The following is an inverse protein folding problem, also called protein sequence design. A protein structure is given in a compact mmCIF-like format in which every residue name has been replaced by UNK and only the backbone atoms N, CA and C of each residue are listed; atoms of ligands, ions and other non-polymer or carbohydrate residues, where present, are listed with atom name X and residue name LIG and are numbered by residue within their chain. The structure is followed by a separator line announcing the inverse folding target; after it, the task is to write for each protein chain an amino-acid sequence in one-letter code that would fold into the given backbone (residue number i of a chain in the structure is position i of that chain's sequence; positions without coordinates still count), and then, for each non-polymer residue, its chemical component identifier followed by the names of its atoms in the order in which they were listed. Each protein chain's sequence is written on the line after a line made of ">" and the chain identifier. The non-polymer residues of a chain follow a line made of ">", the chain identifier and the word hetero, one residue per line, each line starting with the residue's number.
data_IF_059060725203
#
_entry.id   IF_059060725203
#
_cell.length_a   1.000
_cell.length_b   1.000
_cell.length_c   1.000
_cell.angle_alpha   90.00
_cell.angle_beta   90.00
_cell.angle_gamma   90.00
#
_symmetry.space_group_name_H-M   'P 1'
#
loop_
_entity.id
_entity.type
_entity.pdbx_description
1 polymer ?
#
# COMPACT_ATOMS: atom_id res chain seq x y z
N UNK A 1 -11.98 7.25 -33.64
CA UNK A 1 -12.30 6.26 -32.82
C UNK A 1 -11.43 5.60 -32.84
N UNK A 2 -10.19 5.89 -31.65
CA UNK A 2 -9.15 4.83 -31.52
C UNK A 2 -9.76 3.80 -30.77
N UNK A 3 -9.42 2.74 -30.87
CA UNK A 3 -10.67 1.11 -31.07
C UNK A 3 -9.85 1.04 -29.62
N UNK A 4 -10.52 1.06 -28.44
CA UNK A 4 -9.99 0.16 -27.05
C UNK A 4 -9.65 -0.95 -27.26
N UNK A 5 -8.13 -1.47 -26.81
CA UNK A 5 -7.33 -2.72 -27.00
C UNK A 5 -7.87 -3.34 -25.96
N UNK A 6 -8.87 -4.24 -26.07
CA UNK A 6 -9.65 -5.02 -25.36
C UNK A 6 -8.63 -6.21 -24.47
N UNK A 7 -7.10 -5.91 -24.72
CA UNK A 7 -6.36 -7.06 -23.77
C UNK A 7 -6.10 -5.81 -22.62
N UNK A 8 -6.03 -5.24 -22.33
CA UNK A 8 -5.55 -3.89 -21.54
C UNK A 8 -6.84 -3.31 -20.98
N UNK A 9 -8.07 -3.85 -21.44
CA UNK A 9 -9.55 -4.13 -20.70
C UNK A 9 -9.85 -4.93 -19.66
N UNK A 10 -9.40 -6.42 -20.48
CA UNK A 10 -9.30 -7.50 -19.30
C UNK A 10 -7.81 -7.45 -18.35
N UNK A 11 -7.08 -7.06 -18.86
CA UNK A 11 -6.27 -7.27 -17.70
C UNK A 11 -6.79 -6.43 -16.70
N UNK A 12 -7.02 -4.87 -16.69
CA UNK A 12 -7.43 -4.17 -15.96
C UNK A 12 -8.53 -5.01 -14.83
N UNK A 13 -9.87 -5.48 -15.40
CA UNK A 13 -10.57 -6.58 -14.67
C UNK A 13 -9.87 -7.51 -13.97
N UNK A 14 -8.88 -8.68 -14.53
CA UNK A 14 -7.93 -9.43 -13.93
C UNK A 14 -7.26 -8.77 -12.55
N UNK A 15 -7.07 -7.96 -12.70
CA UNK A 15 -6.48 -7.32 -11.69
C UNK A 15 -7.24 -6.48 -10.78
N UNK A 16 -8.59 -6.23 -10.63
CA UNK A 16 -9.75 -5.92 -9.64
C UNK A 16 -10.24 -6.79 -9.21
N UNK A 17 -10.52 -7.94 -10.36
CA UNK A 17 -10.88 -9.11 -9.32
C UNK A 17 -9.69 -9.91 -8.04
N UNK A 18 -8.40 -9.72 -8.43
CA UNK A 18 -7.19 -9.83 -7.49
C UNK A 18 -7.38 -9.25 -6.52
N UNK A 19 -7.56 -7.95 -6.52
CA UNK A 19 -8.04 -7.18 -5.13
C UNK A 19 -8.98 -7.40 -4.38
N UNK A 20 -10.18 -7.15 -5.12
CA UNK A 20 -11.39 -7.85 -4.61
C UNK A 20 -11.16 -9.58 -3.67
N UNK A 21 -10.74 -10.11 -4.44
CA UNK A 21 -9.97 -11.31 -3.69
C UNK A 21 -9.15 -11.35 -2.58
N UNK A 22 -8.17 -10.50 -2.88
CA UNK A 22 -7.33 -10.21 -1.52
C UNK A 22 -8.04 -9.63 -0.08
N UNK A 23 -9.35 -8.44 -0.33
CA UNK A 23 -10.33 -8.21 0.22
C UNK A 23 -11.07 -8.83 1.01
N UNK A 24 -11.81 -10.10 0.32
CA UNK A 24 -12.69 -10.79 0.83
C UNK A 24 -11.70 -12.31 1.83
N UNK A 25 -10.52 -12.54 1.16
CA UNK A 25 -9.72 -13.49 1.40
C UNK A 25 -9.19 -12.86 2.93
N UNK A 26 -8.78 -11.70 2.84
CA UNK A 26 -7.95 -11.44 4.07
C UNK A 26 -9.15 -10.76 5.44
N UNK A 27 -10.43 -11.12 4.76
CA UNK A 27 -11.11 -10.63 6.00
C UNK A 27 -12.20 -11.93 6.66
N UNK A 28 -11.40 -13.11 5.95
CA UNK A 28 -11.41 -14.92 7.29
C UNK A 28 -10.48 -14.74 8.29
N UNK A 29 -10.68 -15.76 8.79
CA UNK A 29 -9.71 -15.84 10.06
C UNK A 29 -8.99 -17.27 9.98
N UNK A 30 -7.65 -16.87 9.67
CA UNK A 30 -6.92 -18.19 8.98
C UNK A 30 -6.32 -19.19 10.60
N UNK A 31 -5.93 -20.07 10.74
CA UNK A 31 -5.62 -20.87 11.98
C UNK A 31 -4.13 -20.72 11.77
N UNK A 32 -3.33 -20.45 10.87
CA UNK A 32 -1.61 -20.27 11.28
C UNK A 32 -1.39 -19.00 9.80
N UNK A 33 -1.50 -17.97 10.46
CA UNK A 33 -0.75 -16.80 9.62
C UNK A 33 0.26 -17.24 8.57
N UNK A 34 1.14 -17.82 8.46
CA UNK A 34 2.29 -18.31 8.13
C UNK A 34 1.20 -18.72 6.67
N UNK A 35 0.30 -19.30 6.44
CA UNK A 35 -0.48 -20.03 5.77
C UNK A 35 -1.09 -18.98 4.65
N UNK A 36 -0.96 -17.82 4.91
CA UNK A 36 -1.87 -16.63 4.62
C UNK A 36 -1.32 -16.75 2.67
N UNK A 37 0.19 -16.73 2.63
CA UNK A 37 0.27 -16.84 1.03
C UNK A 37 -0.17 -18.33 0.64
N UNK A 38 0.77 -18.86 0.86
CA UNK A 38 0.08 -20.59 0.61
C UNK A 38 -1.62 -20.73 0.16
N UNK A 39 -2.20 -20.35 1.09
CA UNK A 39 -3.65 -20.95 0.93
C UNK A 39 -4.02 -20.56 -0.05
N UNK A 40 -4.00 -18.76 -0.36
CA UNK A 40 -4.00 -18.29 -1.78
C UNK A 40 -3.89 -18.66 -2.83
N UNK A 41 -2.73 -19.63 -3.12
CA UNK A 41 -1.61 -19.58 -3.84
C UNK A 41 -1.88 -20.09 -5.45
N UNK A 42 -2.77 -21.58 -5.01
CA UNK A 42 -3.83 -22.16 -6.19
C UNK A 42 -4.25 -21.05 -6.90
N UNK A 43 -5.29 -20.12 -6.62
CA UNK A 43 -5.76 -18.78 -7.17
C UNK A 43 -4.63 -18.07 -8.01
N UNK A 44 -3.66 -17.49 -7.28
CA UNK A 44 -2.42 -17.11 -7.73
C UNK A 44 -2.14 -17.69 -9.18
N UNK A 45 -1.54 -18.96 -9.05
CA UNK A 45 -1.04 -19.73 -10.10
C UNK A 45 -2.12 -19.73 -11.29
N UNK A 46 -3.56 -19.56 -10.52
CA UNK A 46 -4.37 -20.15 -11.70
C UNK A 46 -4.13 -18.76 -12.51
N UNK A 47 -4.35 -17.49 -11.93
CA UNK A 47 -4.45 -16.32 -12.33
C UNK A 47 -3.00 -16.07 -13.44
N UNK A 48 -2.00 -16.15 -12.81
CA UNK A 48 -1.25 -16.05 -13.64
C UNK A 48 -0.84 -16.61 -15.07
N UNK A 49 -1.65 -17.48 -15.15
CA UNK A 49 -1.65 -18.56 -16.90
C UNK A 49 -2.50 -17.09 -17.40
N UNK A 50 -3.42 -16.49 -16.97
CA UNK A 50 -4.06 -15.32 -18.33
C UNK A 50 -3.67 -14.51 -17.88
N UNK A 51 -3.25 -13.30 -16.76
CA UNK A 51 -2.61 -12.48 -16.59
C UNK A 51 -0.90 -11.88 -17.36
N UNK A 52 0.10 -12.80 -17.05
CA UNK A 52 0.77 -13.20 -18.16
C UNK A 52 2.33 -12.42 -16.97
N UNK A 53 1.88 -12.12 -16.38
CA UNK A 53 2.78 -11.17 -15.60
C UNK A 53 3.10 -12.28 -13.92
N UNK A 54 3.97 -11.94 -13.36
CA UNK A 54 4.88 -11.85 -12.29
C UNK A 54 4.13 -11.99 -10.46
N UNK A 55 3.99 -12.61 -10.33
CA UNK A 55 3.78 -12.90 -8.58
C UNK A 55 4.15 -12.14 -7.89
N UNK A 56 4.68 -11.70 -6.86
CA UNK A 56 5.67 -11.31 -6.05
C UNK A 56 4.86 -10.97 -4.98
N UNK A 57 4.82 -11.88 -3.90
CA UNK A 57 4.45 -12.31 -2.42
C UNK A 57 3.22 -11.82 -2.42
N UNK A 58 1.82 -12.15 -3.17
CA UNK A 58 0.60 -11.32 -3.29
C UNK A 58 0.05 -10.54 -3.78
N UNK A 59 1.45 -10.01 -4.58
CA UNK A 59 0.52 -8.81 -5.32
C UNK A 59 1.37 -9.33 -7.00
N UNK A 60 1.23 -8.19 -7.74
CA UNK A 60 1.38 -8.75 -9.48
C UNK A 60 2.26 -7.41 -10.08
N UNK A 61 3.63 -8.13 -10.63
CA UNK A 61 4.12 -7.20 -11.11
C UNK A 61 3.93 -6.09 -12.01
N UNK A 62 2.91 -6.02 -12.86
CA UNK A 62 2.31 -5.43 -13.88
C UNK A 62 1.35 -4.37 -12.90
N UNK A 63 1.01 -4.43 -12.12
CA UNK A 63 0.24 -3.30 -11.08
C UNK A 63 0.83 -3.28 -9.70
N UNK A 64 2.22 -3.26 -9.89
CA UNK A 64 2.55 -3.38 -8.61
C UNK A 64 2.65 -1.87 -7.36
N UNK A 65 2.61 -0.88 -8.40
CA UNK A 65 2.11 0.60 -8.04
C UNK A 65 0.82 0.64 -7.24
N UNK A 66 -0.20 0.00 -7.62
CA UNK A 66 -1.68 -0.12 -7.32
C UNK A 66 -1.84 -1.09 -6.21
N UNK A 67 -1.23 -2.40 -6.11
CA UNK A 67 -0.89 -3.22 -5.25
C UNK A 67 -0.70 -3.07 -4.29
N UNK A 68 0.61 -2.04 -4.31
CA UNK A 68 1.31 -1.40 -2.97
C UNK A 68 0.03 -0.53 -2.05
N UNK A 69 -0.75 -0.08 -2.27
CA UNK A 69 -1.61 1.10 -1.72
C UNK A 69 -2.96 0.36 -0.84
N UNK A 70 -2.58 -0.87 -0.60
CA UNK A 70 -3.52 -1.49 0.51
C UNK A 70 -3.66 -1.05 1.85
N UNK A 71 -4.66 -1.36 2.68
CA UNK A 71 -4.84 -0.33 3.74
C UNK A 71 -5.14 -1.44 4.71
N UNK A 72 -5.60 -1.38 6.01
CA UNK A 72 -6.07 -1.73 7.17
C UNK A 72 -7.25 -1.12 7.77
N UNK A 73 -8.78 -0.99 6.99
CA UNK A 73 -9.73 -0.09 7.42
C UNK A 73 -10.20 -0.14 9.06
N UNK A 74 -9.56 -0.90 9.34
CA UNK A 74 -9.88 -1.04 11.49
C UNK A 74 -9.04 -0.19 11.68
N UNK A 75 -9.92 0.02 13.13
CA UNK A 75 -8.81 1.12 13.88
C UNK A 75 -8.21 0.28 15.32
N UNK A 76 -8.73 -1.47 15.26
CA UNK A 76 -8.54 -2.21 16.24
C UNK A 76 -7.32 -3.21 14.97
N UNK A 77 -6.02 -2.81 15.13
CA UNK A 77 -4.62 -3.94 15.29
C UNK A 77 -3.74 -4.96 15.42
N UNK A 78 -3.81 -5.62 15.24
CA UNK A 78 -3.12 -6.61 15.73
C UNK A 78 -1.17 -6.47 15.23
N UNK A 79 -0.71 -7.33 16.23
CA UNK A 79 0.58 -6.72 16.07
C UNK A 79 1.33 -7.04 14.74
N UNK A 80 1.90 -7.08 14.40
CA UNK A 80 3.05 -7.61 13.37
C UNK A 80 3.41 -9.03 13.30
N UNK A 81 2.87 -10.22 12.71
CA UNK A 81 3.24 -11.41 12.89
C UNK A 81 4.85 -11.59 13.34
N UNK A 82 5.42 -12.24 14.31
CA UNK A 82 6.63 -12.51 14.38
C UNK A 82 6.70 -14.32 14.48
N UNK A 83 7.37 -15.50 13.85
CA UNK A 83 7.95 -14.46 12.81
C UNK A 83 7.75 -13.86 11.51
N UNK A 84 8.23 -13.12 11.24
CA UNK A 84 7.60 -12.49 9.66
C UNK A 84 7.25 -13.34 8.76
N UNK A 85 6.11 -13.24 7.80
CA UNK A 85 5.75 -14.40 7.12
C UNK A 85 5.56 -13.81 5.87
N UNK A 86 6.11 -12.37 5.49
CA UNK A 86 5.71 -12.30 4.15
C UNK A 86 7.16 -10.38 4.55
N UNK A 87 7.48 -10.10 3.04
CA UNK A 87 8.30 -8.71 3.23
C UNK A 87 7.21 -7.72 3.41
N UNK A 88 7.97 -6.46 4.17
CA UNK A 88 6.37 -5.46 4.64
C UNK A 88 5.99 -4.61 3.95
N UNK A 89 6.18 -4.91 2.47
CA UNK A 89 5.62 -4.35 1.55
C UNK A 89 4.00 -4.81 0.94
N UNK A 90 4.11 -6.08 1.07
CA UNK A 90 3.24 -7.32 0.96
C UNK A 90 2.03 -7.31 1.70
N UNK A 91 0.53 -6.99 1.46
CA UNK A 91 -0.53 -7.47 3.12
C UNK A 91 -0.48 -8.43 3.18
N UNK A 92 0.36 -9.60 2.83
CA UNK A 92 0.60 -10.79 3.74
C UNK A 92 1.55 -10.54 4.61
N UNK A 93 2.04 -9.37 4.81
CA UNK A 93 2.84 -9.06 6.05
C UNK A 93 2.31 -8.87 7.31
N UNK A 94 0.49 -8.59 7.24
CA UNK A 94 -0.21 -8.03 8.81
C UNK A 94 -0.82 -9.48 8.97
N UNK A 95 -1.31 -9.33 9.93
CA UNK A 95 -2.25 -10.37 10.74
C UNK A 95 -3.66 -9.43 11.06
N UNK A 96 -4.43 -8.95 9.56
CA UNK A 96 -5.51 -8.11 9.55
C UNK A 96 -6.25 -8.57 8.23
N UNK A 97 -7.67 -8.07 8.14
CA UNK A 97 -8.33 -7.71 7.09
C UNK A 97 -7.60 -6.55 6.25
N UNK A 98 -7.33 -6.17 5.02
CA UNK A 98 -7.14 -5.46 4.00
C UNK A 98 -8.02 -5.29 3.54
N UNK A 99 -7.77 -4.21 2.83
CA UNK A 99 -8.96 -3.24 1.94
C UNK A 99 -7.58 -3.07 1.07
N UNK A 100 -7.51 -3.06 -0.42
CA UNK A 100 -6.91 -3.09 -1.22
C UNK A 100 -7.31 -1.42 -2.33
N UNK A 101 -6.67 -0.10 -2.29
CA UNK A 101 -7.59 1.06 -2.88
C UNK A 101 -7.42 0.21 -4.23
N UNK A 102 -8.26 0.88 -4.90
CA UNK A 102 -8.57 0.50 -6.36
C UNK A 102 -8.59 1.96 -6.60
N UNK A 103 -7.42 2.12 -7.16
CA UNK A 103 -7.47 3.75 -7.71
C UNK A 103 -8.39 4.37 -9.08
N UNK A 104 -8.76 3.09 -9.07
CA UNK A 104 -9.73 2.92 -10.45
C UNK A 104 -11.16 2.36 -10.01
N UNK A 105 -11.93 3.06 -8.86
CA UNK A 105 -12.88 3.05 -8.38
C UNK A 105 -14.08 3.61 -9.57
N UNK A 106 -13.24 4.75 -10.22
CA UNK A 106 -13.95 5.62 -10.91
C UNK A 106 -14.44 5.11 -12.42
N UNK A 107 -13.97 3.79 -12.95
CA UNK A 107 -14.53 3.26 -13.70
C UNK A 107 -15.53 2.45 -13.68
N UNK A 108 -16.41 2.24 -14.15
CA UNK A 108 -17.72 1.77 -14.34
C UNK A 108 -18.16 1.89 -15.39
N UNK A 109 -18.41 0.30 -16.16
CA UNK A 109 -18.14 0.02 -18.16
C UNK A 109 -19.43 0.41 -18.11
N UNK A 110 -20.55 0.32 -17.27
CA UNK A 110 -22.31 0.63 -17.56
C UNK A 110 -22.28 2.23 -17.08
N UNK A 111 -21.45 2.64 -16.64
CA UNK A 111 -22.03 3.83 -16.87
C UNK A 111 -21.04 4.63 -18.17
N UNK A 112 -21.84 5.29 -18.75
CA UNK A 112 -21.38 5.96 -20.54
C UNK A 112 -20.91 7.18 -19.68
N UNK A 113 -19.68 7.08 -19.50
CA UNK A 113 -18.96 8.45 -18.70
C UNK A 113 -18.47 8.93 -20.18
N UNK A 114 -18.51 10.27 -20.34
CA UNK A 114 -17.99 11.15 -21.28
C UNK A 114 -16.57 11.34 -20.94
N UNK A 115 -15.67 11.11 -22.11
CA UNK A 115 -14.08 11.16 -22.08
C UNK A 115 -13.42 11.99 -21.18
N UNK A 116 -14.01 13.40 -20.53
CA UNK A 116 -13.83 14.01 -19.58
C UNK A 116 -14.18 13.98 -18.40
N UNK A 117 -14.68 13.02 -17.69
CA UNK A 117 -15.42 12.14 -16.45
C UNK A 117 -14.36 11.91 -16.04
N UNK A 118 -13.44 11.22 -17.25
CA UNK A 118 -12.52 10.27 -16.27
C UNK A 118 -11.65 11.03 -15.33
N UNK A 119 -11.21 10.94 -14.20
CA UNK A 119 -10.46 11.38 -12.99
C UNK A 119 -9.21 11.36 -13.36
N UNK A 120 -7.70 12.35 -13.33
CA UNK A 120 -6.37 11.92 -13.10
C UNK A 120 -6.43 10.90 -12.23
N UNK A 121 -5.61 10.20 -13.10
CA UNK A 121 -4.15 9.54 -11.93
C UNK A 121 -2.67 9.03 -12.60
N UNK A 122 -2.25 10.07 -11.34
CA UNK A 122 -0.62 9.36 -11.89
C UNK A 122 0.11 8.76 -11.10
N UNK A 123 0.83 7.56 -11.26
CA UNK A 123 1.81 7.28 -10.21
C UNK A 123 2.80 8.10 -10.05
N UNK A 124 3.37 8.40 -8.79
CA UNK A 124 4.51 9.73 -8.94
C UNK A 124 5.81 8.36 -8.26
N UNK A 125 5.49 7.46 -8.06
CA UNK A 125 6.80 6.59 -7.78
C UNK A 125 7.18 5.36 -8.53
N UNK A 126 8.32 5.04 -9.11
CA UNK A 126 8.87 4.08 -9.67
C UNK A 126 9.04 2.36 -9.10
N UNK A 127 8.76 1.47 -9.35
CA UNK A 127 9.19 0.13 -9.38
C UNK A 127 10.42 0.40 -9.97
N UNK A 128 11.52 0.02 -9.13
CA UNK A 128 12.73 -0.08 -9.85
C UNK A 128 13.61 -1.28 -9.91
N UNK A 129 12.73 -2.60 -8.94
CA UNK A 129 13.11 -3.63 -9.19
C UNK A 129 12.47 -4.22 -7.93
N UNK A 130 11.96 -5.71 -8.01
CA UNK A 130 10.91 -6.13 -6.66
C UNK A 130 11.67 -7.54 -7.22
N UNK A 131 11.91 -8.41 -6.07
CA UNK A 131 13.20 -9.18 -5.79
C UNK A 131 12.28 -10.48 -4.79
N UNK A 132 11.96 -11.88 -5.07
CA UNK A 132 11.04 -12.47 -4.12
C UNK A 132 11.89 -13.96 -4.68
N UNK A 133 12.00 -14.54 -3.27
CA UNK A 133 12.78 -15.70 -2.70
C UNK A 133 11.89 -16.41 -2.16
N UNK A 134 11.00 -17.28 -2.52
CA UNK A 134 10.27 -18.46 -1.92
C UNK A 134 11.01 -19.00 -1.01
N UNK A 135 10.09 -19.66 -0.04
CA UNK A 135 10.60 -20.39 1.26
C UNK A 135 11.01 -21.70 0.75
N UNK A 136 10.31 -22.30 -0.38
CA UNK A 136 10.11 -23.46 -1.02
C UNK A 136 10.40 -23.78 -2.49
N UNK A 137 9.71 -24.53 -2.68
CA UNK A 137 9.96 -24.82 -4.54
C UNK A 137 9.02 -24.19 -5.48
N UNK A 138 7.66 -23.62 -4.40
CA UNK A 138 6.60 -23.35 -4.97
C UNK A 138 6.75 -21.54 -5.19
N UNK A 139 6.99 -20.85 -6.35
CA UNK A 139 6.95 -19.27 -6.19
C UNK A 139 5.74 -18.86 -5.52
N UNK A 140 4.34 -19.48 -5.55
CA UNK A 140 3.54 -18.90 -5.15
C UNK A 140 2.99 -19.57 -3.54
N UNK A 141 3.45 -20.25 -3.25
CA UNK A 141 3.55 -20.70 -1.62
C UNK A 141 4.24 -19.35 -0.28
N UNK A 142 5.03 -19.71 0.14
CA UNK A 142 5.88 -18.93 1.64
C UNK A 142 6.68 -18.32 1.06
N UNK A 143 6.90 -17.35 1.72
CA UNK A 143 8.30 -16.31 1.09
C UNK A 143 9.42 -16.66 2.17
N UNK A 144 10.70 -16.48 1.61
CA UNK A 144 12.17 -16.48 2.42
C UNK A 144 12.60 -14.83 2.82
N UNK A 145 12.08 -13.89 1.30
CA UNK A 145 12.54 -12.85 1.57
C UNK A 145 12.01 -12.23 0.40
N UNK A 146 12.03 -10.93 0.34
CA UNK A 146 11.90 -10.17 -0.42
C UNK A 146 11.92 -8.62 -0.26
N UNK A 147 12.92 -8.18 -1.52
CA UNK A 147 13.08 -6.36 -1.68
C UNK A 147 12.60 -5.92 -2.66
N UNK A 148 12.10 -5.02 -2.99
CA UNK A 148 11.07 -3.93 -3.48
C UNK A 148 12.14 -3.01 -3.12
N UNK A 149 12.60 -2.21 -4.43
CA UNK A 149 13.79 -0.76 -4.61
C UNK A 149 13.01 -0.21 -5.36
N UNK A 150 12.27 1.28 -4.66
CA UNK A 150 11.30 1.96 -5.54
C UNK A 150 11.93 3.27 -5.04
N UNK A 151 11.99 4.54 -6.26
CA UNK A 151 12.27 5.52 -6.42
C UNK A 151 11.19 6.65 -6.19
N UNK A 152 11.27 7.64 -5.87
CA UNK A 152 10.11 8.58 -5.81
C UNK A 152 10.21 9.45 -4.70
N UNK A 153 9.64 11.16 -4.97
CA UNK A 153 9.66 12.10 -3.61
C UNK A 153 9.29 11.39 -2.62
N UNK A 154 10.30 11.52 -1.82
CA UNK A 154 10.20 11.35 0.04
C UNK A 154 10.34 13.17 0.64
N UNK A 155 10.05 12.94 1.46
CA UNK A 155 10.00 14.18 2.49
C UNK A 155 10.44 13.00 3.72
N UNK A 156 11.39 13.65 4.62
CA UNK A 156 11.73 13.30 6.04
C UNK A 156 10.43 13.76 6.90
N UNK A 157 10.32 12.51 8.07
CA UNK A 157 9.20 13.10 9.23
C UNK A 157 9.56 12.01 10.73
N UNK A 158 8.82 12.67 11.20
CA UNK A 158 8.90 12.50 12.77
C UNK A 158 7.16 11.50 13.03
N UNK A 159 7.58 10.30 13.76
CA UNK A 159 5.85 9.61 14.11
C UNK A 159 5.77 10.06 15.85
N UNK A 160 4.18 10.79 15.21
CA UNK A 160 3.78 11.39 16.88
C UNK A 160 2.69 10.41 16.77
N UNK A 161 1.90 10.52 18.37
CA UNK A 161 0.50 9.70 18.42
C UNK A 161 0.05 10.45 19.62
N UNK A 162 -1.25 10.42 19.51
CA UNK A 162 -2.14 10.92 20.37
C UNK A 162 -3.28 9.80 21.08
N UNK A 163 -3.49 9.85 21.97
CA UNK A 163 -4.87 9.31 22.52
C UNK A 163 -6.21 9.70 22.18
N UNK A 164 -7.11 9.40 21.28
CA UNK A 164 -8.42 10.71 21.27
C UNK A 164 -9.93 9.52 21.52
N UNK A 165 -10.72 9.85 22.35
CA UNK A 165 -11.61 8.99 22.89
C UNK A 165 -12.68 9.01 21.59
N UNK A 166 -12.95 8.09 21.06
CA UNK A 166 -13.65 7.34 20.08
C UNK A 166 -14.80 6.69 20.50
N UNK A 167 -16.50 6.59 20.37
CA UNK A 167 -17.48 6.11 21.14
C UNK A 167 -17.28 5.73 22.53
N UNK A 168 -16.43 6.40 23.33
CA UNK A 168 -16.94 6.24 24.44
C UNK A 168 -15.53 5.88 25.15
N UNK A 169 -14.65 5.30 24.10
CA UNK A 169 -13.07 4.20 23.88
C UNK A 169 -12.28 5.06 23.79
N UNK A 170 -11.14 4.87 24.56
CA UNK A 170 -9.69 5.45 23.90
C UNK A 170 -9.13 4.75 22.74
N UNK A 171 -8.61 5.66 21.74
CA UNK A 171 -8.15 5.40 20.86
C UNK A 171 -6.49 5.60 20.67
N UNK A 172 -5.74 4.71 20.18
CA UNK A 172 -4.49 5.30 19.99
C UNK A 172 -4.74 5.72 18.07
N UNK A 173 -4.12 7.09 17.93
CA UNK A 173 -4.06 7.59 16.79
C UNK A 173 -2.80 7.65 16.72
N UNK A 174 -2.14 7.81 14.80
CA UNK A 174 -0.68 7.75 14.78
C UNK A 174 -0.77 8.99 13.52
N UNK A 175 0.35 9.87 13.92
CA UNK A 175 0.41 11.16 13.05
C UNK A 175 2.17 11.09 12.52
N UNK A 176 2.26 11.34 11.15
CA UNK A 176 3.39 12.04 10.73
C UNK A 176 3.49 13.69 10.74
N UNK A 177 4.86 13.74 11.53
CA UNK A 177 5.03 14.93 11.24
C UNK A 177 5.74 15.94 10.21
N UNK A 178 5.50 16.57 9.50
CA UNK A 178 6.47 16.93 8.54
C UNK A 178 6.73 18.23 8.55
N UNK A 179 7.86 19.03 8.21
CA UNK A 179 8.03 20.23 8.27
C UNK A 179 6.97 21.44 7.58
N UNK A 180 5.50 20.71 7.13
CA UNK A 180 4.60 21.35 6.28
C UNK A 180 3.30 21.28 7.26
N UNK A 181 3.12 20.50 8.11
CA UNK A 181 2.11 19.34 8.69
C UNK A 181 2.24 18.55 9.54
N UNK A 182 1.21 18.29 9.81
CA UNK A 182 0.87 16.89 10.67
C UNK A 182 -0.70 15.58 9.97
N UNK A 183 -0.56 14.87 9.58
CA UNK A 183 -0.78 13.97 8.62
C UNK A 183 -1.57 12.77 9.72
N UNK A 184 -2.38 12.25 9.61
CA UNK A 184 -3.09 10.85 10.36
C UNK A 184 -2.44 9.68 9.26
N UNK A 185 -1.52 8.66 10.04
CA UNK A 185 -1.71 7.67 9.42
C UNK A 185 -2.55 6.74 9.73
N UNK A 186 -2.68 5.60 8.60
CA UNK A 186 -3.44 4.75 8.67
C UNK A 186 -2.30 3.41 8.92
N UNK A 187 -2.00 3.11 9.75
CA UNK A 187 -0.65 2.13 10.22
C UNK A 187 -1.48 0.62 9.45
N UNK A 188 0.08 0.25 9.17
CA UNK A 188 -0.71 -1.45 9.22
C UNK A 188 -0.47 -2.46 9.97
N UNK A 189 -0.08 -2.44 11.27
CA UNK A 189 -0.45 -2.77 12.35
C UNK A 189 -0.26 -1.92 13.66
N UNK A 190 -0.37 -2.63 14.94
CA UNK A 190 -0.36 -2.11 16.05
C UNK A 190 0.87 -1.42 16.30
N UNK A 191 1.49 -0.33 15.84
CA UNK A 191 2.54 0.21 16.46
C UNK A 191 3.14 0.14 17.58
N UNK A 192 2.23 0.23 18.86
CA UNK A 192 3.00 0.40 20.49
C UNK A 192 3.05 -0.71 20.90
N UNK A 193 2.66 -1.85 20.24
CA UNK A 193 2.59 -3.64 20.48
C UNK A 193 4.23 -3.33 21.03
N UNK A 194 4.38 -3.70 22.14
CA UNK A 194 6.27 -4.18 22.84
C UNK A 194 6.29 -5.43 21.78
N UNK A 195 7.91 -5.03 21.05
CA UNK A 195 8.56 -6.32 20.07
C UNK A 195 9.36 -5.43 19.31
N UNK A 196 9.99 -6.09 18.16
CA UNK A 196 10.93 -5.54 17.32
C UNK A 196 10.32 -4.99 16.52
N UNK A 197 8.83 -5.01 16.09
CA UNK A 197 8.49 -4.05 15.55
C UNK A 197 7.69 -2.73 15.96
N UNK A 198 8.25 -2.67 17.36
CA UNK A 198 7.64 -1.82 18.16
C UNK A 198 8.07 -0.36 17.65
N UNK A 199 6.92 0.89 17.05
CA UNK A 199 7.54 1.85 16.91
C UNK A 199 7.00 3.28 17.54
N UNK A 200 8.49 3.51 17.99
CA UNK A 200 7.45 4.79 19.51
C UNK A 200 7.64 6.20 18.67
N UNK A 201 6.58 6.84 19.03
CA UNK A 201 6.69 8.33 19.30
C UNK A 201 7.83 9.16 19.06
N UNK A 202 8.50 10.14 18.43
CA UNK A 202 9.51 10.56 17.73
C UNK A 202 10.68 10.19 16.89
N UNK A 203 10.35 8.64 16.37
CA UNK A 203 10.58 7.77 15.43
C UNK A 203 11.01 8.77 13.88
N UNK A 204 12.68 8.68 13.43
CA UNK A 204 12.11 9.06 12.13
C UNK A 204 11.68 8.30 11.27
N UNK A 205 10.87 8.86 10.32
CA UNK A 205 10.51 7.91 9.63
C UNK A 205 10.16 8.81 8.00
N UNK A 206 9.90 7.88 6.97
CA UNK A 206 10.15 8.42 5.42
C UNK A 206 8.65 8.58 5.07
N UNK A 207 8.52 9.57 4.15
CA UNK A 207 7.01 9.81 3.79
C UNK A 207 7.22 9.25 2.01
N UNK A 208 7.28 8.38 1.60
CA UNK A 208 7.09 8.29 -0.10
C UNK A 208 6.00 8.30 -0.91
N UNK A 209 5.92 9.47 -1.78
CA UNK A 209 4.90 9.94 -2.23
C UNK A 209 4.72 8.57 -3.64
N UNK A 210 2.94 8.03 -3.20
CA UNK A 210 3.05 7.08 -4.26
C UNK A 210 2.22 7.51 -5.60
N UNK A 211 0.97 8.01 -5.19
CA UNK A 211 0.02 8.23 -6.58
C UNK A 211 -0.48 9.71 -6.42
N UNK A 212 -1.52 10.11 -6.91
CA UNK A 212 -2.42 11.37 -7.50
C UNK A 212 -3.75 10.66 -7.71
N UNK A 213 -4.56 11.14 -6.85
CA UNK A 213 -5.84 10.80 -8.04
C UNK A 213 -6.73 11.71 -7.62
N UNK A 214 -7.30 12.27 -8.55
CA UNK A 214 -8.79 12.97 -9.19
C UNK A 214 -9.99 12.38 -9.10
N UNK A 215 -10.60 13.07 -8.16
CA UNK A 215 -12.41 11.92 -7.96
C UNK A 215 -13.07 12.71 -8.80
N UNK A 216 -13.15 12.19 -10.28
CA UNK A 216 -13.76 12.50 -11.13
C UNK A 216 -14.18 13.84 -11.59
N UNK A 217 -15.50 14.81 -11.90
CA UNK A 217 -14.84 16.10 -12.52
C UNK A 217 -15.26 16.80 -11.07
N UNK A 218 -15.08 16.35 -10.09
CA UNK A 218 -15.06 16.95 -8.80
C UNK A 218 -13.48 17.24 -8.66
N UNK A 219 -13.57 18.66 -8.28
CA UNK A 219 -12.22 19.23 -7.27
C UNK A 219 -11.45 18.30 -6.06
N UNK A 220 -11.90 16.94 -5.98
CA UNK A 220 -11.46 16.37 -5.08
C UNK A 220 -10.09 15.67 -5.56
N UNK A 221 -8.98 15.98 -4.94
CA UNK A 221 -7.83 15.08 -5.08
C UNK A 221 -7.31 14.70 -3.99
N UNK A 222 -6.95 13.60 -4.44
CA UNK A 222 -6.17 12.75 -3.27
C UNK A 222 -4.61 12.62 -3.48
N UNK A 223 -3.88 12.41 -2.87
CA UNK A 223 -2.30 12.49 -2.68
C UNK A 223 -2.08 11.31 -1.28
N UNK A 224 -1.82 9.97 -2.43
CA UNK A 224 -1.16 8.96 -1.36
C UNK A 224 0.12 8.58 -1.06
N UNK A 225 0.45 8.44 0.09
CA UNK A 225 2.34 8.41 0.19
C UNK A 225 1.79 7.23 1.61
N UNK A 226 3.12 6.39 1.32
CA UNK A 226 3.73 4.87 1.96
C UNK A 226 4.34 5.96 2.96
N UNK A 227 4.46 5.27 4.63
CA UNK A 227 4.98 5.84 5.66
C UNK A 227 5.95 4.43 5.45
N UNK A 228 7.08 4.95 6.04
CA UNK A 228 8.46 3.91 6.00
C UNK A 228 9.32 3.92 7.66
N UNK A 229 9.95 3.26 8.38
CA UNK A 229 10.58 3.34 9.17
C UNK A 229 11.75 2.63 8.24
N UNK A 230 13.22 3.03 8.95
CA UNK A 230 14.63 2.61 8.97
C UNK A 230 14.56 0.68 9.45
N UNK A 231 14.62 0.19 8.73
CA UNK A 231 14.63 -1.49 9.32
C UNK A 231 15.85 -1.74 10.59
N UNK A 232 15.40 -2.33 11.64
CA UNK A 232 16.10 -2.57 12.52
C UNK A 232 17.26 -3.83 12.51
N UNK A 233 16.71 -4.90 11.73
CA UNK A 233 17.09 -6.04 11.53
C UNK A 233 18.08 -5.87 9.86
N UNK A 234 17.53 -4.56 9.03
CA UNK A 234 18.77 -4.73 8.02
C UNK A 234 18.56 -2.69 8.03
N UNK A 235 20.19 -2.56 8.23
CA UNK A 235 20.47 -1.07 8.61
C UNK A 235 20.50 -0.62 6.74
N UNK A 236 19.95 0.43 6.72
CA UNK A 236 20.06 0.81 5.57
C UNK A 236 18.82 0.69 4.26
N UNK A 237 17.56 -0.46 4.53
CA UNK A 237 16.64 -0.49 4.54
C UNK A 237 15.53 -0.35 4.89
N UNK A 238 14.63 -0.29 4.31
CA UNK A 238 13.17 -0.10 5.01
C UNK A 238 12.21 -0.92 5.44
N UNK A 239 11.74 -0.61 6.20
CA UNK A 239 10.07 -1.60 6.49
C UNK A 239 8.76 -0.30 6.21
N UNK A 240 7.76 -0.88 5.70
CA UNK A 240 6.71 -0.22 5.77
C UNK A 240 6.09 -0.58 6.42
N UNK A 241 5.61 0.81 7.26
CA UNK A 241 4.79 0.54 8.57
C UNK A 241 3.31 1.51 8.35
N UNK A 242 2.65 2.01 7.33
CA UNK A 242 1.21 2.48 7.01
C UNK A 242 1.36 3.12 5.79
N UNK A 243 0.11 4.25 5.44
CA UNK A 243 0.29 4.51 4.70
C UNK A 243 -1.21 6.22 5.26
N UNK A 244 -0.59 7.20 4.42
CA UNK A 244 -1.48 8.21 4.55
C UNK A 244 -2.30 8.19 3.22
N UNK A 245 -3.54 9.11 3.04
CA UNK A 245 -3.61 10.53 1.85
C UNK A 245 -4.01 11.42 2.49
N UNK A 246 -3.85 12.85 1.79
CA UNK A 246 -4.28 13.72 2.20
C UNK A 246 -5.37 14.30 0.57
N UNK A 247 -6.72 14.78 1.75
CA UNK A 247 -7.90 14.99 0.61
C UNK A 247 -7.93 16.57 -0.05
N UNK A 248 -7.81 16.97 -0.63
CA UNK A 248 -7.90 18.48 -0.98
C UNK A 248 -9.15 18.68 -1.91
N UNK A 249 -9.15 19.74 -2.26
CA UNK A 249 -10.25 20.66 -3.24
C UNK A 249 -9.50 21.02 -3.87
N UNK A 250 -8.00 21.76 -3.57
CA UNK A 250 -6.74 22.44 -3.96
C UNK A 250 -5.97 21.58 -5.47
N UNK A 251 -5.75 22.05 -6.54
CA UNK A 251 -5.08 21.27 -7.66
C UNK A 251 -3.97 20.86 -7.02
N UNK A 252 -3.37 19.63 -7.97
CA UNK A 252 -2.23 18.90 -7.57
C UNK A 252 -0.90 19.42 -7.34
N UNK A 253 -0.32 20.65 -8.05
CA UNK A 253 0.37 21.44 -8.22
C UNK A 253 0.90 21.91 -6.41
N UNK A 254 -0.47 22.55 -6.40
CA UNK A 254 -0.08 23.50 -4.43
C UNK A 254 -0.14 22.53 -3.91
N UNK A 255 -1.09 21.03 -3.79
CA UNK A 255 -0.96 20.18 -2.66
C UNK A 255 0.53 19.47 -2.47
N UNK A 256 0.94 19.62 -3.84
CA UNK A 256 1.92 18.61 -3.53
C UNK A 256 3.44 19.19 -3.64
N UNK A 257 3.15 20.71 -3.94
CA UNK A 257 4.55 21.71 -3.15
C UNK A 257 4.19 21.87 -1.65
N UNK A 258 3.08 22.11 -1.27
CA UNK A 258 3.00 22.15 0.19
C UNK A 258 3.78 21.07 1.17
N UNK A 259 3.29 19.60 1.18
CA UNK A 259 3.87 18.58 2.05
C UNK A 259 5.64 18.14 1.76
N UNK A 260 5.03 18.44 0.05
CA UNK A 260 7.00 17.80 -0.69
C UNK A 260 7.82 18.79 -0.85
N UNK A 261 7.74 19.85 -0.46
CA UNK A 261 8.38 21.00 -0.86
C UNK A 261 9.76 21.29 -0.57
N UNK A 262 9.74 20.59 0.77
CA UNK A 262 11.67 19.92 1.51
C UNK A 262 11.83 18.72 0.68
N UNK A 263 11.09 17.73 0.37
CA UNK A 263 11.26 16.28 -0.22
C UNK A 263 12.40 16.52 -1.32
N UNK A 264 12.83 15.26 -1.59
CA UNK A 264 13.72 15.23 -2.58
C UNK A 264 13.57 13.36 -3.13
N UNK A 265 13.96 13.39 -4.61
CA UNK A 265 13.82 12.23 -5.45
C UNK A 265 14.90 11.02 -4.56
N UNK A 266 14.35 9.99 -4.02
CA UNK A 266 15.28 9.06 -3.37
C UNK A 266 15.23 7.58 -3.53
N UNK A 267 16.41 6.56 -3.95
CA UNK A 267 15.41 5.52 -4.10
C UNK A 267 16.05 4.55 -2.66
N UNK A 268 14.84 3.73 -2.33
CA UNK A 268 14.89 3.34 -1.14
C UNK A 268 14.75 1.61 -1.18
N UNK A 269 15.26 0.81 -0.52
CA UNK A 269 14.95 -0.41 -0.42
C UNK A 269 14.08 -0.68 0.49
N UNK A 270 12.63 -1.81 0.26
CA UNK A 270 11.74 -1.89 1.07
C UNK A 270 12.05 -3.22 1.46
N UNK A 271 12.04 -4.18 2.97
CA UNK A 271 12.02 -5.43 2.89
C UNK A 271 10.97 -5.90 3.73
#
# INVERSE_FOLDING_TARGET
>A
MEGYDWADVASYFIARLWRTLITSYTALDLTMISDRLPAIGGLAKHMAARRKSTYLAGIWKDTINDDLLWIIPTTLKNPRPSPRTAPTWSWASVDSSVDVWDAVFFWDPDLDYEEDSRGLYEHNSTVVDCQVTPSGVDNYGGIAHGLLRISGLIVDGVLERDTVIRHGKETTVHYVVVSTGRFRIDADYALDSPGPDQVLPGAAILCLRMSFIQDGPSDNFKLISLVLRESKQQPGKYERIGCFFIQSTTPPNDLQRSMYASGSVRTVDIV
#
